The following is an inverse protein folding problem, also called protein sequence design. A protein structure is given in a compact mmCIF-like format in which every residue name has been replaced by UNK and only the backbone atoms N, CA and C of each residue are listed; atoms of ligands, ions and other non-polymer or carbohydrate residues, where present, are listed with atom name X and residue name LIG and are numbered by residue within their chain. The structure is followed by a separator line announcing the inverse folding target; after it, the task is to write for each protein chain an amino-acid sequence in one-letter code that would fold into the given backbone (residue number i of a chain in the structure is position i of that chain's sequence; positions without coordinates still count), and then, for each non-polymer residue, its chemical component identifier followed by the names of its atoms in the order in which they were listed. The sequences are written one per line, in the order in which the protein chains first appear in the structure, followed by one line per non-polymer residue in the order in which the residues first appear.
data_IF_961412978172
#
_entry.id   IF_961412978172
#
_cell.length_a   1.000
_cell.length_b   1.000
_cell.length_c   1.000
_cell.angle_alpha   90.00
_cell.angle_beta   90.00
_cell.angle_gamma   90.00
#
_symmetry.space_group_name_H-M   'P 1'
#
loop_
_entity.id
_entity.type
_entity.pdbx_description
1 polymer ?
#
# COMPACT_ATOMS: atom_id res chain seq x y z
N UNK A 1 -3.91 -7.26 4.34
CA UNK A 1 -5.19 -7.49 4.99
C UNK A 1 -6.25 -6.49 4.40
N UNK A 2 -7.52 -7.29 3.92
CA UNK A 2 -8.71 -6.42 3.81
C UNK A 2 -9.26 -6.17 4.60
N UNK A 3 -9.75 -4.32 4.97
CA UNK A 3 -10.13 -3.55 5.88
C UNK A 3 -11.15 -2.22 5.16
N UNK A 4 -12.41 -1.91 5.73
CA UNK A 4 -13.36 -1.67 5.43
C UNK A 4 -12.53 0.33 4.62
N UNK A 5 -12.62 1.08 6.25
CA UNK A 5 -12.02 2.49 5.97
C UNK A 5 -10.90 2.27 7.10
N UNK A 6 -9.73 3.26 6.67
CA UNK A 6 -8.93 3.80 7.56
C UNK A 6 -9.90 4.75 9.06
N UNK A 7 -9.95 4.49 10.35
CA UNK A 7 -10.72 5.57 10.87
C UNK A 7 -10.46 7.05 10.67
N UNK A 8 -9.04 7.16 10.89
CA UNK A 8 -8.06 8.19 10.82
C UNK A 8 -8.46 9.02 9.04
N UNK A 9 -8.46 8.24 7.84
CA UNK A 9 -8.52 8.98 7.09
C UNK A 9 -9.46 7.82 6.24
N UNK A 10 -10.50 7.81 6.11
CA UNK A 10 -11.42 7.49 5.21
C UNK A 10 -11.51 7.30 3.63
N UNK A 11 -10.57 7.91 3.26
CA UNK A 11 -9.93 8.22 1.92
C UNK A 11 -8.64 7.10 1.32
N UNK A 12 -8.34 7.10 2.25
CA UNK A 12 -6.73 5.93 2.32
C UNK A 12 -7.37 4.70 1.74
N UNK A 13 -6.38 4.72 0.83
CA UNK A 13 -6.76 3.18 -0.34
C UNK A 13 -5.65 1.88 0.43
N UNK A 14 -4.43 2.77 1.18
CA UNK A 14 -3.69 1.42 2.03
C UNK A 14 -2.71 2.05 2.55
N UNK A 15 -2.21 1.03 3.28
CA UNK A 15 -1.22 1.46 4.30
C UNK A 15 -0.07 0.21 4.39
N UNK A 16 0.86 0.22 4.67
CA UNK A 16 1.73 -0.86 5.35
C UNK A 16 2.09 -0.30 6.96
N UNK A 17 1.96 -1.32 7.64
CA UNK A 17 2.88 -1.14 9.49
C UNK A 17 4.25 -2.13 9.54
N UNK A 18 5.07 -1.31 9.82
CA UNK A 18 6.68 -1.83 10.05
C UNK A 18 7.08 -0.98 10.18
N UNK A 19 8.61 -0.84 10.16
CA UNK A 19 9.99 -0.17 9.78
C UNK A 19 10.49 -0.01 8.25
N UNK A 20 10.80 1.13 7.48
CA UNK A 20 10.80 0.80 6.05
C UNK A 20 12.33 0.01 5.97
N UNK A 21 12.60 -0.56 5.02
CA UNK A 21 13.98 -1.02 4.46
C UNK A 21 14.86 -0.43 4.92
N UNK A 22 14.39 1.10 4.44
CA UNK A 22 15.93 1.80 4.67
C UNK A 22 16.68 2.10 6.33
N UNK A 23 15.11 1.97 7.05
CA UNK A 23 15.64 2.62 8.23
C UNK A 23 15.87 1.45 9.25
N UNK A 24 15.87 0.22 8.52
CA UNK A 24 15.95 -0.94 9.79
C UNK A 24 17.78 -1.03 9.98
N UNK A 25 18.05 -1.60 11.06
CA UNK A 25 19.36 -1.69 11.16
C UNK A 25 19.69 -3.45 11.13
N UNK A 26 20.83 -2.95 11.47
CA UNK A 26 21.54 -4.41 11.19
C UNK A 26 20.78 -6.25 12.45
N UNK A 27 20.85 -6.79 12.06
CA UNK A 27 20.49 -8.28 12.70
C UNK A 27 18.54 -8.06 12.26
N UNK A 28 17.99 -7.53 11.72
CA UNK A 28 16.54 -7.38 11.43
C UNK A 28 16.17 -8.54 10.38
N UNK A 29 15.60 -9.45 11.25
CA UNK A 29 14.89 -10.80 10.45
C UNK A 29 14.24 -10.51 9.64
N UNK A 30 13.54 -9.43 9.37
CA UNK A 30 12.22 -9.38 8.23
C UNK A 30 13.25 -8.62 7.19
N UNK A 31 12.49 -9.13 5.41
CA UNK A 31 12.53 -8.55 4.46
C UNK A 31 11.47 -8.01 4.20
N UNK A 32 10.11 -7.78 4.95
CA UNK A 32 9.04 -7.38 4.36
C UNK A 32 8.11 -6.76 5.46
N UNK A 33 7.24 -5.93 5.76
CA UNK A 33 6.73 -5.32 6.12
C UNK A 33 5.70 -6.18 7.27
N UNK A 34 5.08 -6.03 8.58
CA UNK A 34 4.64 -6.14 9.19
C UNK A 34 3.47 -6.62 8.56
N UNK A 35 3.02 -6.16 7.78
CA UNK A 35 1.24 -5.79 7.13
C UNK A 35 0.99 -4.80 6.50
N UNK A 36 0.34 -5.40 5.41
CA UNK A 36 -0.10 -4.23 4.55
C UNK A 36 -1.61 -4.01 4.40
N UNK A 37 -1.96 -3.57 4.81
CA UNK A 37 -3.84 -2.78 4.61
C UNK A 37 -4.21 -2.29 3.33
N UNK A 38 -5.30 -3.04 3.23
CA UNK A 38 -6.23 -2.52 1.74
C UNK A 38 -7.65 -1.90 2.53
N UNK A 39 -8.01 -0.69 1.97
CA UNK A 39 -9.28 -0.19 2.41
C UNK A 39 -10.09 -0.93 1.63
N UNK A 40 -10.92 -1.90 1.47
CA UNK A 40 -12.08 -2.62 0.49
C UNK A 40 -12.90 -1.01 0.14
N UNK A 41 -14.03 -0.86 1.29
CA UNK A 41 -14.88 0.58 0.61
C UNK A 41 -14.31 1.62 0.14
N UNK A 42 -12.89 1.95 0.81
CA UNK A 42 -12.45 3.12 0.21
C UNK A 42 -12.07 2.80 -1.36
N UNK A 43 -11.41 1.60 -1.90
CA UNK A 43 -11.49 0.96 -3.00
C UNK A 43 -12.31 0.98 -4.03
N UNK A 44 -13.55 0.31 -3.74
CA UNK A 44 -14.99 0.09 -4.47
C UNK A 44 -15.23 1.25 -4.48
N UNK A 45 -15.66 2.54 -3.31
CA UNK A 45 -15.69 4.04 -4.39
C UNK A 45 -15.30 4.65 -4.91
N UNK A 46 -13.97 4.46 -5.98
CA UNK A 46 -13.30 4.98 -6.36
C UNK A 46 -13.65 3.85 -8.34
N UNK A 47 -13.87 2.33 -7.83
CA UNK A 47 -13.92 1.67 -8.78
C UNK A 47 -15.14 1.72 -9.76
N UNK A 48 -15.00 1.70 -10.96
CA UNK A 48 -16.50 1.58 -11.95
C UNK A 48 -16.90 0.12 -11.82
N UNK A 49 -16.03 -1.09 -11.69
CA UNK A 49 -16.03 -2.10 -12.27
C UNK A 49 -15.12 -3.43 -11.41
N UNK A 50 -14.82 -4.40 -11.43
CA UNK A 50 -14.43 -5.43 -10.75
C UNK A 50 -12.74 -5.54 -11.25
N UNK A 51 -12.92 -5.48 -12.77
CA UNK A 51 -11.69 -5.23 -13.28
C UNK A 51 -11.02 -4.43 -12.59
N UNK A 52 -11.00 -2.76 -12.83
CA UNK A 52 -10.92 -2.09 -12.09
C UNK A 52 -10.38 -1.96 -10.82
N UNK A 53 -10.92 -2.57 -9.90
CA UNK A 53 -10.80 -2.81 -8.47
C UNK A 53 -9.44 -4.02 -8.82
N UNK A 54 -9.72 -4.77 -8.93
CA UNK A 54 -8.62 -5.92 -9.48
C UNK A 54 -7.43 -4.84 -9.52
N UNK A 55 -7.93 -4.44 -10.29
CA UNK A 55 -6.02 -3.13 -10.87
C UNK A 55 -5.35 -2.51 -9.78
N UNK A 56 -6.50 -1.47 -9.18
CA UNK A 56 -6.60 -0.69 -7.61
C UNK A 56 -6.27 -1.26 -6.68
N UNK A 57 -6.34 -2.57 -6.42
CA UNK A 57 -6.25 -3.48 -5.06
C UNK A 57 -4.56 -3.73 -5.88
N UNK A 58 -4.23 -4.36 -6.89
CA UNK A 58 -2.54 -4.42 -7.43
C UNK A 58 -1.88 -3.40 -7.22
N UNK A 59 -2.18 -2.16 -7.73
CA UNK A 59 -1.24 -0.42 -7.58
C UNK A 59 -0.83 -0.40 -6.38
N UNK A 60 -2.28 -0.27 -5.29
CA UNK A 60 -1.97 0.07 -3.71
C UNK A 60 -1.03 -1.17 -3.03
N UNK A 61 -1.22 -2.10 -3.44
CA UNK A 61 -0.46 -2.91 -3.05
C UNK A 61 1.18 -2.67 -2.98
N UNK A 62 1.40 -2.59 -4.46
CA UNK A 62 2.19 -2.25 -5.12
C UNK A 62 3.07 -0.73 -4.94
N UNK A 63 2.39 0.22 -4.37
CA UNK A 63 2.60 1.16 -3.65
C UNK A 63 2.72 0.88 -2.40
N UNK A 64 2.38 0.49 -1.48
CA UNK A 64 2.40 0.30 -0.23
C UNK A 64 3.73 -0.45 0.30
N UNK A 65 4.03 -1.09 -0.78
CA UNK A 65 5.03 -2.21 -0.80
C UNK A 65 6.99 -1.27 -1.00
N UNK A 66 6.05 -0.57 -2.54
CA UNK A 66 7.59 0.64 -2.81
C UNK A 66 7.84 1.26 -1.91
N UNK A 67 7.07 2.35 -0.59
CA UNK A 67 7.40 2.84 0.74
C UNK A 67 8.25 2.13 1.25
N UNK A 68 7.91 0.58 1.71
CA UNK A 68 8.55 -0.33 2.55
C UNK A 68 9.81 -0.14 2.13
N UNK A 69 10.44 -0.54 0.67
CA UNK A 69 11.54 -0.21 0.22
C UNK A 69 12.19 0.67 -0.02
N UNK A 70 11.51 2.28 0.44
CA UNK A 70 12.35 3.10 0.45
C UNK A 70 12.08 3.99 -0.80
N UNK A 71 11.11 3.87 -1.68
CA UNK A 71 10.36 4.48 -2.96
C UNK A 71 9.45 6.32 -1.91
N UNK A 72 9.83 7.00 -3.41
CA UNK A 72 9.65 8.15 -2.55
C UNK A 72 8.41 7.88 -3.65
N UNK A 73 6.65 8.96 -3.35
CA UNK A 73 6.21 9.02 -4.40
C UNK A 73 6.60 9.63 -6.65
N UNK A 74 7.60 10.47 -6.42
CA UNK A 74 7.64 10.45 -7.60
C UNK A 74 8.20 9.15 -8.38
N UNK A 75 9.38 8.25 -7.74
CA UNK A 75 9.66 7.43 -7.92
C UNK A 75 8.42 6.00 -8.49
N UNK A 76 7.18 5.95 -7.01
CA UNK A 76 6.34 4.93 -7.37
C UNK A 76 5.80 5.70 -9.14
N UNK A 77 4.71 6.91 -9.08
CA UNK A 77 4.59 7.29 -10.52
C UNK A 77 5.05 6.91 -11.33
N UNK A 78 6.60 7.16 -11.59
CA UNK A 78 7.77 6.43 -12.64
C UNK A 78 7.58 5.44 -13.01
N UNK A 79 7.13 4.50 -11.99
CA UNK A 79 7.02 2.98 -12.23
C UNK A 79 5.56 2.71 -13.21
N UNK A 80 5.13 3.32 -12.42
CA UNK A 80 3.28 3.09 -12.45
C UNK A 80 2.59 2.55 -11.41
N UNK A 81 3.15 2.60 -10.21
CA UNK A 81 2.92 2.33 -9.17
C UNK A 81 1.97 3.29 -8.14
N UNK A 82 2.21 4.57 -8.99
CA UNK A 82 0.95 5.59 -7.97
C UNK A 82 -0.26 5.63 -8.59
#
# INVERSE_FOLDING_TARGET
LARDYNPDDPTLLGLFEGVPLTEQHSNHSGFLPDAVFVYKNALEAICADEEQLRHEVKVTVLHEMGHYFGLEEHELHALGWG
#
